data_IF_956068831990
#
_entry.id   IF_956068831990
#
_cell.length_a   1.000
_cell.length_b   1.000
_cell.length_c   1.000
_cell.angle_alpha   90.00
_cell.angle_beta   90.00
_cell.angle_gamma   90.00
#
_symmetry.space_group_name_H-M   'P 1'
#
loop_
_entity.id
_entity.type
_entity.pdbx_description
1 polymer ?
#
# COMPACT_ATOMS: atom_id res chain seq x y z
N UNK A 1 1.92 23.02 -25.63
CA UNK A 1 0.94 21.93 -25.32
C UNK A 1 1.65 20.75 -24.43
N UNK A 2 2.65 20.58 -24.81
CA UNK A 2 3.30 19.51 -23.85
C UNK A 2 3.69 19.37 -22.18
N UNK A 3 3.33 21.06 -22.18
CA UNK A 3 4.05 21.18 -20.45
C UNK A 3 2.41 21.45 -19.42
N UNK A 4 1.74 21.59 -19.95
CA UNK A 4 0.26 21.74 -19.32
C UNK A 4 -0.68 20.37 -18.95
N UNK A 5 -0.42 19.40 -20.13
CA UNK A 5 -0.17 17.93 -20.25
C UNK A 5 0.04 17.20 -19.28
N UNK A 6 1.43 17.40 -18.91
CA UNK A 6 2.24 16.63 -18.02
C UNK A 6 2.08 17.34 -16.44
N UNK A 7 2.08 18.66 -16.37
CA UNK A 7 1.56 19.20 -14.90
C UNK A 7 -0.10 18.47 -14.19
N UNK A 8 -1.08 18.76 -15.15
CA UNK A 8 -2.13 17.95 -14.96
C UNK A 8 -2.00 16.43 -14.90
N UNK A 9 -1.46 15.61 -15.55
CA UNK A 9 -1.56 14.32 -15.15
C UNK A 9 -0.64 14.62 -13.82
N UNK A 10 0.26 14.84 -13.43
CA UNK A 10 0.84 14.90 -12.06
C UNK A 10 -0.05 15.03 -10.80
N UNK A 11 -1.06 16.17 -10.98
CA UNK A 11 -2.04 17.00 -10.75
C UNK A 11 -2.73 15.49 -10.23
N UNK A 12 -3.04 14.87 -11.28
CA UNK A 12 -4.48 14.18 -11.24
C UNK A 12 -3.99 12.76 -10.57
N UNK A 13 -2.45 12.33 -10.96
CA UNK A 13 -1.67 11.32 -10.13
C UNK A 13 -1.69 11.48 -8.47
N UNK A 14 -1.92 12.54 -8.10
CA UNK A 14 -1.14 13.57 -6.82
C UNK A 14 -2.96 12.93 -6.17
N UNK A 15 -3.33 13.80 -6.85
CA UNK A 15 -5.27 13.44 -6.20
C UNK A 15 -5.51 11.96 -5.65
N UNK A 16 -4.98 11.20 -6.72
CA UNK A 16 -5.47 9.43 -6.83
C UNK A 16 -4.96 9.09 -5.73
N UNK A 17 -3.31 9.28 -5.46
CA UNK A 17 -2.57 8.81 -4.26
C UNK A 17 -2.99 9.24 -2.99
N UNK A 18 -3.57 10.08 -2.58
CA UNK A 18 -4.05 11.08 -1.62
C UNK A 18 -5.55 10.48 -1.33
N UNK A 19 -6.25 10.15 -2.19
CA UNK A 19 -7.63 10.10 -2.31
C UNK A 19 -6.92 7.96 -1.69
N UNK A 20 -6.38 7.54 -2.03
CA UNK A 20 -5.68 6.33 -1.72
C UNK A 20 -5.07 6.29 -0.02
N UNK A 21 -4.42 6.93 -0.04
CA UNK A 21 -4.00 6.82 1.52
C UNK A 21 -5.22 7.17 2.12
N UNK A 22 -5.87 8.50 2.04
CA UNK A 22 -7.33 8.47 2.88
C UNK A 22 -8.08 7.26 3.34
N UNK A 23 -8.30 6.59 1.80
CA UNK A 23 -9.06 5.11 2.28
C UNK A 23 -8.49 4.21 2.97
N UNK A 24 -7.09 3.81 2.97
CA UNK A 24 -6.26 3.25 3.65
C UNK A 24 -6.52 3.37 5.29
N UNK A 25 -6.02 5.00 5.39
CA UNK A 25 -6.13 5.61 7.03
C UNK A 25 -7.40 5.52 7.52
N UNK A 26 -8.81 5.44 6.86
CA UNK A 26 -9.99 5.26 7.04
C UNK A 26 -10.09 3.76 7.51
N UNK A 27 -9.71 2.81 6.65
CA UNK A 27 -10.08 1.52 7.38
C UNK A 27 -9.26 0.94 8.11
N UNK A 28 -8.01 1.09 8.47
CA UNK A 28 -7.04 0.52 9.33
C UNK A 28 -7.06 1.23 10.23
N UNK A 29 -6.71 2.60 10.30
CA UNK A 29 -6.17 3.72 11.83
C UNK A 29 -7.50 4.10 12.15
N UNK A 30 -8.77 4.78 11.53
CA UNK A 30 -9.89 5.30 12.37
C UNK A 30 -10.74 4.25 12.62
N UNK A 31 -10.64 3.00 11.45
CA UNK A 31 -11.85 1.74 11.81
C UNK A 31 -13.35 2.54 11.95
N UNK A 32 -13.60 2.92 11.16
CA UNK A 32 -14.92 3.54 11.09
C UNK A 32 -15.62 3.89 9.69
N UNK A 33 -16.83 4.11 9.48
CA UNK A 33 -17.53 4.48 8.32
C UNK A 33 -17.95 5.60 8.36
N UNK A 34 -17.56 6.55 9.19
CA UNK A 34 -17.70 8.02 9.32
C UNK A 34 -16.85 8.69 7.99
N UNK A 35 -16.40 9.81 7.65
CA UNK A 35 -15.49 10.82 7.11
C UNK A 35 -14.51 10.84 6.98
N UNK A 36 -13.67 10.68 6.54
CA UNK A 36 -12.06 10.94 7.21
C UNK A 36 -11.84 12.17 7.34
N UNK A 37 -11.17 12.11 8.55
CA UNK A 37 -10.52 13.06 9.67
C UNK A 37 -9.18 13.11 10.03
N UNK A 38 -8.32 14.09 9.56
CA UNK A 38 -7.16 13.90 9.72
C UNK A 38 -6.58 13.89 11.60
N UNK A 39 -6.84 14.78 12.30
CA UNK A 39 -7.26 14.66 13.97
C UNK A 39 -7.56 13.59 14.17
N UNK A 40 -8.85 12.44 14.05
CA UNK A 40 -9.45 11.25 14.53
C UNK A 40 -8.07 10.02 13.89
N UNK A 41 -7.66 10.28 13.12
CA UNK A 41 -6.67 9.68 12.24
C UNK A 41 -5.27 9.33 13.39
N UNK A 42 -4.47 10.69 13.38
CA UNK A 42 -3.42 10.91 14.58
C UNK A 42 -3.87 10.73 15.39
N UNK A 43 -4.90 11.15 16.18
CA UNK A 43 -4.96 10.87 17.89
C UNK A 43 -5.15 8.94 18.11
N UNK A 44 -6.09 8.56 16.79
CA UNK A 44 -6.16 7.00 17.17
C UNK A 44 -4.59 6.18 16.80
N UNK A 45 -3.72 6.49 15.93
CA UNK A 45 -2.88 6.59 15.53
C UNK A 45 -1.41 6.29 17.01
N UNK A 46 -1.79 7.80 18.12
CA UNK A 46 -0.87 7.92 18.88
C UNK A 46 -1.42 6.81 20.14
N UNK A 47 -3.10 7.00 20.68
CA UNK A 47 -3.40 6.37 21.64
C UNK A 47 -3.58 5.05 20.96
N UNK A 48 -3.76 4.46 19.95
CA UNK A 48 -3.98 3.05 19.83
C UNK A 48 -2.32 1.73 19.40
N UNK A 49 -2.06 1.83 19.88
CA UNK A 49 -0.24 1.00 19.72
C UNK A 49 -0.21 0.19 18.24
N UNK A 50 -1.37 -0.47 18.41
CA UNK A 50 -1.48 -1.56 17.06
C UNK A 50 -1.92 -0.91 15.68
N UNK A 51 -2.26 0.07 15.59
CA UNK A 51 -2.49 1.33 14.76
C UNK A 51 -0.97 2.15 14.20
N UNK A 52 -0.30 1.99 14.87
CA UNK A 52 0.89 3.11 14.76
C UNK A 52 1.70 2.72 13.21
N UNK A 53 2.31 1.04 13.05
CA UNK A 53 2.56 0.45 11.99
C UNK A 53 1.29 1.33 10.49
N UNK A 54 0.34 0.84 10.62
CA UNK A 54 -0.53 0.78 9.22
C UNK A 54 -0.57 2.78 9.45
N UNK A 55 -0.41 3.43 10.08
CA UNK A 55 -0.38 4.88 9.55
C UNK A 55 0.81 5.51 9.38
N UNK A 56 2.17 5.02 9.95
CA UNK A 56 3.51 5.40 9.63
C UNK A 56 3.85 4.54 8.16
N UNK A 57 3.50 3.66 7.48
CA UNK A 57 3.64 2.49 6.67
C UNK A 57 2.94 3.30 5.50
N UNK A 58 1.98 3.56 5.67
CA UNK A 58 0.94 4.18 4.74
C UNK A 58 1.46 5.54 4.13
N UNK A 59 1.83 6.57 5.32
CA UNK A 59 2.28 7.97 4.72
C UNK A 59 3.94 7.72 4.14
N UNK A 60 4.59 6.99 4.41
CA UNK A 60 6.02 6.55 4.43
C UNK A 60 5.62 6.08 2.89
N UNK A 61 4.88 5.46 2.88
CA UNK A 61 4.71 4.46 0.94
C UNK A 61 4.36 5.88 0.15
N UNK A 62 3.04 6.62 0.80
CA UNK A 62 2.33 7.82 -0.18
C UNK A 62 4.05 8.78 -0.39
N UNK A 63 4.59 9.33 0.93
CA UNK A 63 5.53 9.86 0.55
C UNK A 63 6.73 9.95 -0.75
N UNK A 64 6.98 8.15 -0.74
CA UNK A 64 7.64 7.79 -1.35
C UNK A 64 7.12 7.40 -2.91
N UNK A 65 6.51 6.60 -3.08
CA UNK A 65 5.22 7.05 -4.61
C UNK A 65 4.93 8.11 -5.24
N UNK A 66 4.70 9.34 -4.53
CA UNK A 66 4.55 10.57 -4.58
C UNK A 66 6.08 11.72 -4.94
N UNK A 67 7.05 10.84 -5.02
CA UNK A 67 8.08 11.64 -4.60
C UNK A 67 8.30 13.40 -4.18
N UNK A 68 7.61 13.36 -3.26
CA UNK A 68 7.34 14.48 -2.08
C UNK A 68 8.81 14.31 -0.78
N UNK A 69 9.11 13.27 -0.31
CA UNK A 69 9.91 13.20 0.73
C UNK A 69 10.69 12.09 0.52
N UNK A 70 11.56 11.43 0.30
CA UNK A 70 11.86 10.45 -0.59
C UNK A 70 13.05 9.63 1.17
N UNK A 71 13.64 10.86 1.28
CA UNK A 71 14.68 10.20 2.37
C UNK A 71 14.06 10.00 3.31
N UNK A 72 12.85 10.89 3.86
CA UNK A 72 12.02 10.92 5.08
C UNK A 72 11.07 9.57 5.64
N UNK A 73 10.71 9.12 4.16
CA UNK A 73 10.11 7.49 4.07
C UNK A 73 10.51 6.82 4.03
N UNK A 74 12.19 6.74 3.46
CA UNK A 74 13.12 5.84 4.07
C UNK A 74 13.43 5.55 5.55
N UNK A 75 13.89 6.90 5.94
CA UNK A 75 14.13 6.85 7.57
C UNK A 75 12.65 6.29 8.19
N UNK A 76 11.51 6.32 7.87
CA UNK A 76 10.39 6.08 8.53
C UNK A 76 10.72 4.63 8.44
N UNK A 77 10.60 4.10 6.91
CA UNK A 77 10.31 2.99 7.04
C UNK A 77 11.24 1.87 7.48
N UNK A 78 12.78 2.32 7.59
CA UNK A 78 14.06 1.70 8.40
C UNK A 78 13.27 1.58 9.73
N UNK A 79 12.84 2.81 10.32
CA UNK A 79 12.41 2.52 12.17
C UNK A 79 10.94 1.36 12.00
N UNK A 80 10.55 1.49 10.90
CA UNK A 80 9.03 0.46 11.50
C UNK A 80 10.12 -1.13 11.50
N UNK A 81 10.54 -1.16 10.36
CA UNK A 81 11.22 -2.67 10.03
C UNK A 81 12.11 -2.97 11.34
N UNK A 82 13.37 -2.15 11.98
CA UNK A 82 13.84 -2.10 13.06
C UNK A 82 12.67 -2.39 14.33
N UNK A 83 11.46 -1.53 14.29
CA UNK A 83 10.49 -2.04 15.70
C UNK A 83 9.81 -2.89 15.31
N UNK A 84 9.33 -3.51 14.15
CA UNK A 84 8.00 -4.53 13.99
C UNK A 84 8.82 -5.83 13.33
N UNK A 85 10.09 -6.09 13.30
CA UNK A 85 10.57 -7.03 12.19
C UNK A 85 9.72 -7.50 11.35
N UNK A 86 9.27 -6.47 10.33
CA UNK A 86 7.97 -6.18 8.97
C UNK A 86 9.16 -5.23 8.05
N UNK A 87 9.30 -6.10 6.89
CA UNK A 87 9.64 -5.25 5.47
C UNK A 87 8.76 -5.40 4.61
N UNK A 88 8.00 -3.97 4.32
CA UNK A 88 6.92 -4.13 3.61
C UNK A 88 7.76 -2.82 2.49
N UNK A 89 8.20 -3.05 1.18
CA UNK A 89 8.96 -2.03 0.51
C UNK A 89 8.15 -0.89 -0.18
N UNK A 90 8.60 0.19 0.35
CA UNK A 90 8.02 1.35 -0.20
C UNK A 90 8.37 1.47 -1.69
N UNK A 91 6.98 2.00 -2.38
CA UNK A 91 6.53 1.51 -3.35
C UNK A 91 5.68 0.47 -3.81
N UNK A 92 5.26 -0.16 -3.44
CA UNK A 92 4.19 -0.94 -3.36
C UNK A 92 3.10 -0.75 -3.24
N UNK A 93 1.93 -1.21 -4.50
CA UNK A 93 1.17 -1.12 -3.68
C UNK A 93 0.14 -2.10 -3.14
N UNK A 94 -0.63 -1.64 -1.80
CA UNK A 94 -1.42 -2.71 -1.42
C UNK A 94 -2.90 -1.63 -1.26
N UNK A 95 -3.74 -2.56 -1.84
CA UNK A 95 -5.32 -1.88 -1.49
C UNK A 95 -5.76 -1.50 0.09
N UNK A 96 -7.15 -1.02 0.29
CA UNK A 96 -7.03 -0.87 1.38
C UNK A 96 -8.10 -2.30 2.65
N UNK A 97 -8.00 -2.04 3.57
CA UNK A 97 -8.26 -2.87 4.39
C UNK A 97 -7.35 -4.34 4.87
N UNK A 98 -5.99 -3.65 4.79
CA UNK A 98 -4.75 -4.55 4.93
C UNK A 98 -4.65 -4.88 6.65
N UNK A 99 -4.63 -6.42 6.58
CA UNK A 99 -4.69 -7.09 7.89
C UNK A 99 -3.51 -7.83 8.06
N UNK A 100 -2.91 -7.26 9.05
CA UNK A 100 -1.49 -8.31 9.68
C UNK A 100 -1.63 -8.77 11.29
N UNK A 101 -1.82 -10.04 11.29
CA UNK A 101 -1.88 -10.96 12.35
C UNK A 101 -0.53 -10.16 13.56
N UNK A 102 0.44 -10.82 12.63
CA UNK A 102 1.92 -10.95 13.50
C UNK A 102 2.59 -10.36 12.52
N UNK A 103 3.65 -9.00 13.03
CA UNK A 103 4.28 -8.40 11.78
C UNK A 103 5.76 -8.96 11.75
N UNK A 104 5.83 -10.16 12.78
CA UNK A 104 7.58 -10.48 12.54
C UNK A 104 7.95 -11.37 11.45
N UNK A 105 8.80 -11.64 10.25
CA UNK A 105 9.53 -12.29 9.23
C UNK A 105 9.04 -11.80 8.40
N UNK A 106 7.76 -11.06 7.94
CA UNK A 106 6.90 -10.51 6.87
C UNK A 106 8.24 -9.40 5.79
N UNK A 107 7.76 -10.22 4.44
CA UNK A 107 8.80 -9.45 3.49
C UNK A 107 8.11 -9.39 2.65
N UNK A 108 7.69 -8.05 2.30
CA UNK A 108 6.92 -7.56 0.65
C UNK A 108 7.59 -6.83 -0.35
N UNK A 109 7.90 -7.35 -1.73
CA UNK A 109 8.86 -6.38 -2.01
C UNK A 109 7.86 -4.92 -2.47
N UNK A 110 8.85 -4.03 -3.08
CA UNK A 110 8.32 -2.85 -3.39
C UNK A 110 7.85 -2.87 -5.11
N UNK A 111 7.62 -3.77 -5.77
CA UNK A 111 7.41 -4.09 -6.94
C UNK A 111 6.27 -4.56 -7.09
N UNK A 112 5.18 -4.95 -5.70
CA UNK A 112 4.32 -6.05 -5.49
C UNK A 112 3.05 -4.87 -5.43
N UNK A 113 2.01 -5.30 -6.32
CA UNK A 113 0.59 -4.52 -6.76
C UNK A 113 -0.19 -5.44 -5.95
N UNK A 114 -0.99 -5.14 -4.53
CA UNK A 114 -2.11 -6.13 -3.89
C UNK A 114 -2.79 -5.27 -3.76
N UNK A 115 -4.34 -6.04 -4.06
CA UNK A 115 -5.66 -5.40 -3.89
C UNK A 115 -6.24 -5.46 -2.48
N UNK A 116 -7.38 -4.89 -2.26
CA UNK A 116 -8.17 -5.19 -1.22
C UNK A 116 -8.43 -6.22 -0.61
N UNK A 117 -8.80 -5.95 1.36
CA UNK A 117 -8.73 -6.99 2.28
C UNK A 117 -7.65 -7.97 2.15
N UNK A 118 -6.53 -7.49 1.74
CA UNK A 118 -5.71 -8.33 2.10
C UNK A 118 -5.23 -8.95 3.20
N UNK A 119 -4.52 -10.22 3.62
CA UNK A 119 -4.71 -10.49 5.27
C UNK A 119 -3.51 -11.17 5.47
N UNK A 120 -1.80 -11.08 5.79
CA UNK A 120 -1.14 -11.15 6.30
C UNK A 120 -0.89 -12.27 7.52
N UNK A 121 -0.05 -13.07 7.20
CA UNK A 121 0.65 -13.75 8.62
C UNK A 121 1.82 -13.38 8.72
N UNK A 122 2.57 -13.53 10.14
CA UNK A 122 3.86 -14.26 9.89
C UNK A 122 4.69 -14.79 9.05
N UNK A 123 6.18 -14.28 9.36
CA UNK A 123 7.04 -15.02 7.90
C UNK A 123 6.33 -15.31 6.54
N UNK A 124 5.47 -14.52 5.69
CA UNK A 124 4.81 -13.99 4.60
C UNK A 124 6.54 -13.72 3.83
N UNK A 125 6.79 -14.07 3.05
CA UNK A 125 7.46 -13.37 1.92
C UNK A 125 7.35 -13.48 0.84
N UNK A 126 7.11 -12.13 0.19
CA UNK A 126 6.67 -12.05 -1.16
C UNK A 126 7.43 -11.03 -2.26
N UNK A 127 8.59 -11.99 -2.73
CA UNK A 127 9.69 -11.59 -3.61
C UNK A 127 9.92 -11.84 -5.40
N UNK A 128 10.49 -11.10 -6.19
CA UNK A 128 11.31 -10.95 -6.71
C UNK A 128 12.09 -11.48 -7.28
N UNK A 129 12.36 -12.32 -8.44
CA UNK A 129 14.27 -12.91 -8.24
C UNK A 129 14.97 -11.92 -9.06
N UNK A 130 14.70 -10.72 -9.60
CA UNK A 130 15.60 -9.67 -9.86
C UNK A 130 14.67 -8.51 -9.85
N UNK A 131 15.51 -7.22 -9.19
CA UNK A 131 14.52 -6.33 -9.09
C UNK A 131 14.70 -5.29 -10.64
N UNK A 132 15.63 -6.29 -11.33
CA UNK A 132 16.06 -5.58 -12.85
C UNK A 132 15.23 -6.11 -13.67
N UNK A 133 14.54 -7.02 -13.35
CA UNK A 133 13.54 -7.90 -14.71
C UNK A 133 12.20 -7.09 -13.86
N UNK A 134 11.74 -6.54 -14.91
CA UNK A 134 10.53 -6.28 -14.67
C UNK A 134 9.37 -7.73 -14.22
N UNK A 135 9.38 -8.29 -12.99
CA UNK A 135 8.56 -9.12 -12.10
C UNK A 135 7.88 -8.10 -11.25
N UNK A 136 6.60 -8.11 -12.04
CA UNK A 136 5.20 -7.41 -11.18
C UNK A 136 4.54 -8.51 -10.48
N UNK A 137 4.40 -8.60 -9.34
CA UNK A 137 3.56 -9.36 -8.52
C UNK A 137 2.11 -8.76 -8.50
N UNK A 138 1.41 -9.35 -8.90
CA UNK A 138 -0.15 -8.61 -8.62
C UNK A 138 -0.79 -9.79 -7.97
N UNK A 139 -1.41 -9.98 -6.90
CA UNK A 139 -2.02 -10.21 -5.84
C UNK A 139 -3.82 -9.42 -5.86
N UNK A 140 -4.31 -10.29 -6.72
CA UNK A 140 -5.76 -9.82 -6.50
C UNK A 140 -6.38 -9.90 -5.13
N UNK A 141 -7.56 -9.05 -4.50
CA UNK A 141 -8.82 -8.93 -5.37
C UNK A 141 -8.76 -7.70 -6.10
N UNK A 142 -9.03 -7.66 -7.20
CA UNK A 142 -9.18 -6.36 -7.93
C UNK A 142 -11.31 -6.61 -8.12
N UNK A 143 -11.81 -5.67 -8.14
CA UNK A 143 -12.85 -5.16 -8.53
C UNK A 143 -13.06 -5.49 -9.88
N UNK A 144 -13.80 -7.03 -10.60
CA UNK A 144 -13.81 -7.62 -11.40
C UNK A 144 -13.98 -7.14 -12.82
N UNK A 145 -14.34 -5.39 -12.72
CA UNK A 145 -14.33 -4.40 -13.58
C UNK A 145 -13.37 -4.01 -14.42
N UNK A 146 -12.24 -3.96 -13.89
CA UNK A 146 -11.14 -3.57 -14.27
C UNK A 146 -9.57 -3.80 -15.47
N UNK A 147 -9.93 -5.39 -15.77
CA UNK A 147 -9.58 -6.45 -16.77
C UNK A 147 -9.97 -7.14 -17.79
N UNK A 148 -11.09 -6.43 -18.08
CA UNK A 148 -11.89 -6.72 -19.27
C UNK A 148 -11.25 -6.35 -20.84
N UNK A 149 -10.30 -6.22 -20.56
CA UNK A 149 -9.96 -6.18 -22.19
C UNK A 149 -8.38 -7.66 -22.27
N UNK A 150 -8.85 -8.40 -23.14
CA UNK A 150 -8.04 -9.85 -23.39
C UNK A 150 -7.75 -10.84 -22.56
N UNK A 151 -8.63 -11.62 -22.49
CA UNK A 151 -9.01 -13.02 -22.79
C UNK A 151 -8.07 -13.96 -21.93
N UNK A 152 -8.75 -14.07 -20.54
CA UNK A 152 -8.53 -14.64 -19.70
C UNK A 152 -9.56 -15.96 -19.13
N UNK A 153 -8.84 -17.13 -19.45
CA UNK A 153 -9.84 -18.16 -19.14
C UNK A 153 -10.37 -18.67 -17.99
N UNK A 154 -11.39 -18.77 -16.67
CA UNK A 154 -11.58 -19.48 -15.87
C UNK A 154 -10.41 -20.78 -15.39
N UNK A 155 -10.10 -20.29 -14.27
CA UNK A 155 -8.85 -21.17 -13.61
C UNK A 155 -9.83 -22.72 -13.02
N UNK A 156 -10.72 -22.44 -13.16
CA UNK A 156 -11.77 -23.75 -12.65
C UNK A 156 -12.14 -24.64 -13.20
N UNK A 157 -11.96 -25.00 -14.74
CA UNK A 157 -11.96 -25.93 -16.25
C UNK A 157 -11.03 -26.75 -16.17
N UNK A 158 -10.05 -26.86 -15.34
CA UNK A 158 -8.76 -27.73 -15.20
C UNK A 158 -9.77 -28.75 -13.50
N UNK A 159 -9.75 -28.96 -13.17
CA UNK A 159 -10.43 -30.18 -12.66
C UNK A 159 -11.39 -31.48 -13.09
#
# INVERSE_FOLDING_TARGET
MQGIDKKMNKVLSHKKELSHLKACLLSEVICSRTSFSWFKTIHRALKCPDRRFYFWWRIANYLYRTNKAKKISIRINRNLRNKYGCDLGLGSYIGKNLRISHYVGIVISRTCIIGDNFHILQNTTIGVLNEDIQGKISIYPMDFKLHRDGKGTNPREHR
#
